data_IF_146073226019
#
_entry.id   IF_146073226019
#
_cell.length_a   1.000
_cell.length_b   1.000
_cell.length_c   1.000
_cell.angle_alpha   90.00
_cell.angle_beta   90.00
_cell.angle_gamma   90.00
#
_symmetry.space_group_name_H-M   'P 1'
#
loop_
_entity.id
_entity.type
_entity.pdbx_description
1 polymer ?
#
# COMPACT_ATOMS: atom_id res chain seq x y z
N UNK A 1 22.66 -34.70 -49.18
CA UNK A 1 22.09 -33.42 -48.74
C UNK A 1 21.05 -34.14 -47.65
N UNK A 2 21.64 -33.51 -46.07
CA UNK A 2 20.38 -34.34 -45.10
C UNK A 2 21.81 -33.37 -43.82
N UNK A 3 21.50 -32.57 -43.24
CA UNK A 3 22.08 -31.85 -41.78
C UNK A 3 20.94 -30.83 -41.61
N UNK A 4 20.35 -30.76 -41.22
CA UNK A 4 19.39 -29.47 -39.88
C UNK A 4 18.09 -30.28 -39.52
N UNK A 5 18.60 -30.81 -38.41
CA UNK A 5 17.13 -31.26 -37.57
C UNK A 5 17.29 -31.49 -36.26
N UNK A 6 18.41 -31.34 -35.77
CA UNK A 6 18.57 -30.93 -34.42
C UNK A 6 19.05 -30.25 -33.37
N UNK A 7 18.80 -29.48 -34.14
CA UNK A 7 18.89 -27.86 -33.16
C UNK A 7 17.90 -27.08 -32.99
N UNK A 8 16.68 -27.56 -33.84
CA UNK A 8 15.36 -27.28 -33.25
C UNK A 8 14.62 -27.21 -31.67
N UNK A 9 14.94 -28.40 -31.10
CA UNK A 9 13.51 -28.63 -30.27
C UNK A 9 14.47 -27.46 -28.70
N UNK A 10 15.15 -26.86 -28.36
CA UNK A 10 16.09 -25.99 -27.67
C UNK A 10 15.80 -24.30 -27.85
N UNK A 11 15.48 -24.40 -29.24
CA UNK A 11 15.02 -22.91 -29.33
C UNK A 11 13.49 -22.88 -29.54
N UNK A 12 12.89 -23.50 -29.99
CA UNK A 12 11.73 -23.78 -29.67
C UNK A 12 11.11 -23.55 -28.65
N UNK A 13 12.07 -24.13 -27.24
CA UNK A 13 11.38 -24.07 -25.88
C UNK A 13 11.62 -23.20 -25.19
N UNK A 14 13.13 -22.08 -25.47
CA UNK A 14 13.55 -21.62 -25.16
C UNK A 14 12.92 -19.68 -25.72
N UNK A 15 12.14 -20.14 -26.93
CA UNK A 15 11.08 -19.00 -27.34
C UNK A 15 9.76 -19.29 -27.13
N UNK A 16 9.48 -19.99 -25.99
CA UNK A 16 8.30 -20.15 -25.67
C UNK A 16 8.46 -19.82 -24.42
N UNK A 17 9.28 -20.12 -23.53
CA UNK A 17 9.45 -19.62 -22.42
C UNK A 17 9.56 -17.88 -22.59
N UNK A 18 10.73 -17.25 -23.41
CA UNK A 18 10.41 -16.28 -23.79
C UNK A 18 9.54 -15.36 -23.80
N UNK A 19 8.84 -15.53 -25.04
CA UNK A 19 7.71 -15.22 -24.88
C UNK A 19 6.32 -15.14 -23.79
N UNK A 20 6.69 -16.27 -23.28
CA UNK A 20 5.75 -16.40 -21.89
C UNK A 20 6.17 -15.07 -20.70
N UNK A 21 7.86 -14.67 -20.28
CA UNK A 21 7.75 -14.08 -19.70
C UNK A 21 7.42 -12.84 -20.38
N UNK A 22 7.70 -12.10 -21.75
CA UNK A 22 7.25 -10.97 -22.13
C UNK A 22 5.83 -10.85 -22.17
N UNK A 23 5.24 -11.87 -22.49
CA UNK A 23 4.05 -12.18 -21.92
C UNK A 23 3.23 -11.83 -20.58
N UNK A 24 3.71 -12.39 -19.34
CA UNK A 24 4.05 -12.25 -18.36
C UNK A 24 3.62 -10.76 -18.16
N UNK A 25 4.91 -9.69 -18.33
CA UNK A 25 5.41 -8.71 -18.04
C UNK A 25 4.30 -7.83 -18.76
N UNK A 26 3.64 -7.84 -20.23
CA UNK A 26 2.67 -7.55 -20.63
C UNK A 26 1.38 -7.54 -20.15
N UNK A 27 0.83 -8.69 -19.52
CA UNK A 27 -0.13 -8.98 -18.86
C UNK A 27 -0.18 -7.90 -17.41
N UNK A 28 0.65 -8.17 -16.78
CA UNK A 28 1.28 -7.63 -15.56
C UNK A 28 0.92 -5.75 -15.93
N UNK A 29 1.26 -5.49 -16.73
CA UNK A 29 1.67 -4.03 -17.57
C UNK A 29 -0.12 -3.79 -17.91
N UNK A 30 -0.60 -4.60 -18.34
CA UNK A 30 -2.46 -4.32 -18.92
C UNK A 30 -2.88 -4.62 -18.18
N UNK A 31 -2.76 -5.33 -17.02
CA UNK A 31 -3.48 -5.36 -15.48
C UNK A 31 -3.15 -4.02 -15.14
N UNK A 32 -2.13 -3.54 -14.64
CA UNK A 32 -1.89 -2.36 -13.84
C UNK A 32 -2.90 -1.57 -14.87
N UNK A 33 -2.53 -0.83 -15.94
CA UNK A 33 -3.32 0.04 -16.56
C UNK A 33 -4.86 -0.13 -16.44
N UNK A 34 -5.21 -1.26 -16.31
CA UNK A 34 -6.70 -1.77 -16.99
C UNK A 34 -7.10 -1.36 -15.84
N UNK A 35 -6.58 -1.92 -14.28
CA UNK A 35 -7.23 -1.41 -13.10
C UNK A 35 -7.14 -0.37 -12.54
N UNK A 36 -5.92 0.68 -12.90
CA UNK A 36 -5.99 1.91 -12.45
C UNK A 36 -6.96 2.81 -13.18
N UNK A 37 -7.29 2.38 -14.66
CA UNK A 37 -7.98 2.41 -15.57
C UNK A 37 -10.05 2.40 -15.16
N UNK A 38 -9.71 1.45 -14.65
CA UNK A 38 -10.92 0.96 -14.05
C UNK A 38 -11.23 1.59 -12.55
N UNK A 39 -10.11 1.98 -11.68
CA UNK A 39 -10.59 2.78 -10.20
C UNK A 39 -11.09 4.49 -10.78
N UNK A 40 -9.97 4.90 -11.57
CA UNK A 40 -10.44 5.96 -12.29
C UNK A 40 -12.37 5.98 -12.35
N UNK A 41 -12.22 5.27 -13.48
CA UNK A 41 -13.86 5.42 -13.97
C UNK A 41 -14.88 5.06 -13.23
N UNK A 42 -14.53 4.24 -12.28
CA UNK A 42 -15.69 3.71 -11.09
C UNK A 42 -15.85 4.72 -9.66
N UNK A 43 -14.50 5.66 -9.77
CA UNK A 43 -14.67 6.57 -9.25
C UNK A 43 -14.23 7.87 -9.63
N UNK A 44 -15.58 8.83 -10.37
CA UNK A 44 -14.98 10.11 -10.25
C UNK A 44 -14.51 11.10 -9.54
N UNK A 45 -14.24 10.55 -8.28
CA UNK A 45 -14.09 11.83 -7.19
C UNK A 45 -12.98 11.01 -6.64
N UNK A 46 -12.03 10.52 -7.14
CA UNK A 46 -10.51 10.01 -6.89
C UNK A 46 -9.53 10.86 -7.42
N UNK A 47 -9.70 12.15 -8.49
CA UNK A 47 -8.81 12.57 -8.66
C UNK A 47 -8.65 13.88 -7.40
N UNK A 48 -9.31 14.53 -6.30
CA UNK A 48 -9.58 15.33 -5.74
C UNK A 48 -9.05 14.09 -4.34
N UNK A 49 -9.45 13.20 -3.98
CA UNK A 49 -9.17 12.32 -3.10
C UNK A 49 -7.67 11.57 -3.04
N UNK A 50 -6.84 11.77 -4.36
CA UNK A 50 -5.46 11.12 -4.73
C UNK A 50 -4.34 12.60 -3.95
N UNK A 51 -5.24 13.77 -3.97
CA UNK A 51 -4.25 14.93 -3.73
C UNK A 51 -4.43 15.02 -2.21
N UNK A 52 -5.43 14.66 -1.45
CA UNK A 52 -6.22 14.71 -0.57
C UNK A 52 -5.77 13.53 0.92
N UNK A 53 -6.28 12.56 0.11
CA UNK A 53 -5.65 11.49 0.31
C UNK A 53 -5.07 9.99 0.35
N UNK A 54 -3.79 9.94 0.02
CA UNK A 54 -3.41 9.04 -1.07
C UNK A 54 -3.12 7.78 -0.31
N UNK A 55 -4.25 7.06 0.42
CA UNK A 55 -4.13 5.78 0.85
C UNK A 55 -4.31 4.56 0.32
N UNK A 56 -5.44 5.03 -0.92
CA UNK A 56 -5.94 4.17 -1.46
C UNK A 56 -4.73 3.16 -3.07
N UNK A 57 -4.42 4.91 -3.26
CA UNK A 57 -3.56 4.38 -4.56
C UNK A 57 -1.97 3.87 -3.70
N UNK A 58 -1.44 4.43 -2.61
CA UNK A 58 -0.45 3.98 -1.90
C UNK A 58 -0.70 1.85 -1.98
N UNK A 59 -1.55 1.92 -0.99
CA UNK A 59 -2.27 0.65 -0.98
C UNK A 59 -2.83 -0.42 -1.86
N UNK A 60 -2.79 -0.22 -2.96
CA UNK A 60 -3.48 -0.72 -4.42
C UNK A 60 -1.57 -0.99 -5.12
N UNK A 61 -1.03 0.12 -5.21
CA UNK A 61 0.41 0.21 -5.45
C UNK A 61 1.22 -0.80 -5.01
N UNK A 62 0.83 -0.93 -3.29
CA UNK A 62 1.73 -2.06 -2.49
C UNK A 62 1.24 -3.38 -2.98
N UNK A 63 0.05 -4.19 -3.25
CA UNK A 63 -0.05 -5.50 -3.49
C UNK A 63 0.23 -5.22 -5.13
N UNK A 64 -0.15 -4.36 -6.27
CA UNK A 64 0.87 -4.86 -6.97
C UNK A 64 2.62 -5.19 -7.19
N UNK A 65 3.25 -4.33 -6.60
CA UNK A 65 4.62 -4.20 -6.26
C UNK A 65 5.07 -5.78 -5.90
N UNK A 66 3.83 -6.63 -4.40
CA UNK A 66 3.88 -7.82 -3.97
C UNK A 66 3.62 -8.55 -5.16
N UNK A 67 2.91 -8.77 -5.56
CA UNK A 67 2.23 -9.50 -6.49
C UNK A 67 3.53 -9.74 -7.86
N UNK A 68 4.33 -8.50 -8.34
CA UNK A 68 5.21 -8.60 -8.72
C UNK A 68 6.39 -9.46 -8.99
N UNK A 69 7.03 -8.89 -7.17
CA UNK A 69 7.91 -9.47 -6.86
C UNK A 69 7.65 -11.33 -6.27
N UNK A 70 6.13 -11.82 -6.48
CA UNK A 70 6.29 -13.47 -6.47
C UNK A 70 6.04 -13.55 -7.50
N UNK A 71 5.79 -12.94 -9.00
CA UNK A 71 6.06 -13.51 -10.17
C UNK A 71 7.44 -13.46 -10.63
N UNK A 72 8.08 -12.24 -10.58
CA UNK A 72 10.05 -12.49 -10.60
C UNK A 72 10.19 -13.55 -9.81
N UNK A 73 9.79 -13.84 -8.59
CA UNK A 73 10.42 -14.94 -7.74
C UNK A 73 10.37 -16.30 -8.69
N UNK A 74 9.35 -16.23 -9.06
CA UNK A 74 8.80 -17.93 -9.75
C UNK A 74 9.17 -17.85 -11.73
N UNK A 75 9.79 -16.42 -12.12
CA UNK A 75 10.01 -16.62 -13.31
C UNK A 75 11.61 -16.74 -13.15
N UNK A 76 12.47 -16.46 -12.09
CA UNK A 76 13.59 -17.01 -12.04
C UNK A 76 13.81 -18.09 -11.75
N UNK A 77 12.94 -19.18 -11.14
CA UNK A 77 13.16 -19.93 -10.51
C UNK A 77 12.95 -21.51 -11.94
N UNK A 78 11.99 -20.85 -13.11
CA UNK A 78 11.55 -21.45 -14.14
C UNK A 78 13.01 -21.44 -15.01
N UNK A 79 13.51 -20.79 -14.73
CA UNK A 79 14.64 -20.01 -15.95
C UNK A 79 16.16 -21.03 -15.66
N UNK A 80 16.13 -22.05 -15.21
CA UNK A 80 17.41 -22.86 -15.00
C UNK A 80 18.55 -23.21 -15.59
N UNK A 81 17.77 -22.98 -17.09
CA UNK A 81 18.82 -23.13 -18.22
C UNK A 81 19.29 -21.86 -19.01
N UNK A 82 19.20 -20.60 -18.43
CA UNK A 82 19.66 -19.79 -18.76
C UNK A 82 21.17 -19.01 -18.47
N UNK A 83 21.81 -18.18 -19.80
CA UNK A 83 23.29 -17.47 -19.55
C UNK A 83 23.46 -17.27 -17.89
N UNK A 84 24.37 -17.49 -17.34
CA UNK A 84 24.61 -16.91 -15.73
C UNK A 84 24.56 -15.33 -15.72
N UNK A 85 24.99 -14.12 -16.38
CA UNK A 85 24.49 -12.88 -16.58
C UNK A 85 23.27 -12.31 -16.77
N UNK A 86 21.99 -12.96 -17.03
CA UNK A 86 20.46 -13.08 -17.01
C UNK A 86 20.42 -13.21 -15.50
N UNK A 87 20.49 -13.84 -15.09
CA UNK A 87 20.41 -13.95 -13.63
C UNK A 87 20.47 -13.51 -12.66
N UNK A 88 22.38 -12.83 -12.82
CA UNK A 88 22.79 -12.05 -11.86
C UNK A 88 22.26 -10.32 -12.59
N UNK A 89 21.62 -10.59 -13.59
CA UNK A 89 20.82 -8.94 -13.82
C UNK A 89 19.56 -9.02 -13.10
N UNK A 90 18.58 -10.17 -13.34
CA UNK A 90 17.82 -10.37 -12.33
C UNK A 90 17.42 -10.59 -11.31
N UNK A 91 19.10 -10.83 -10.53
CA UNK A 91 18.99 -10.69 -9.16
C UNK A 91 18.55 -9.41 -8.30
N UNK A 92 19.41 -8.56 -9.05
CA UNK A 92 19.89 -7.41 -9.20
C UNK A 92 18.29 -6.35 -8.73
N UNK A 93 17.79 -6.80 -10.14
CA UNK A 93 16.41 -5.86 -10.41
C UNK A 93 15.75 -6.14 -8.87
N UNK A 94 15.91 -7.83 -9.06
CA UNK A 94 14.19 -8.22 -7.63
C UNK A 94 14.95 -7.19 -6.48
N UNK A 95 16.23 -7.11 -6.63
CA UNK A 95 16.72 -6.54 -5.39
C UNK A 95 16.34 -4.85 -4.91
N UNK A 96 16.46 -4.35 -6.29
CA UNK A 96 15.88 -3.04 -6.37
C UNK A 96 14.56 -2.70 -6.31
N UNK A 97 13.61 -3.63 -6.85
CA UNK A 97 12.25 -4.13 -6.17
C UNK A 97 11.93 -4.14 -5.06
N UNK A 98 12.31 -5.43 -4.24
CA UNK A 98 12.32 -5.58 -2.62
C UNK A 98 12.62 -4.01 -1.70
N UNK A 99 13.49 -3.19 -2.55
CA UNK A 99 13.94 -2.09 -1.36
C UNK A 99 12.84 -1.28 -2.26
N UNK A 100 12.12 -0.99 -3.09
CA UNK A 100 11.24 -0.25 -3.33
C UNK A 100 10.08 -0.53 -2.56
N UNK A 101 9.73 -1.53 -2.41
CA UNK A 101 8.70 -2.71 -1.57
C UNK A 101 8.39 -2.11 -0.43
N UNK A 102 9.94 -2.41 0.42
CA UNK A 102 10.15 -1.45 1.62
C UNK A 102 9.57 -0.12 2.24
N UNK A 103 9.87 0.64 1.02
CA UNK A 103 9.36 1.88 1.51
C UNK A 103 7.94 2.19 1.20
N UNK A 104 7.54 1.49 0.11
CA UNK A 104 5.99 1.21 -0.08
C UNK A 104 4.90 0.50 1.04
N UNK A 105 5.52 -0.20 1.81
CA UNK A 105 5.36 -1.04 3.17
C UNK A 105 4.93 0.15 4.33
N UNK A 106 6.15 0.90 4.02
CA UNK A 106 6.67 2.16 5.24
C UNK A 106 5.77 2.61 4.92
N UNK A 107 5.39 3.30 4.17
CA UNK A 107 4.62 4.31 3.90
C UNK A 107 2.97 3.97 3.98
N UNK A 108 2.83 3.24 3.27
CA UNK A 108 1.30 2.11 3.44
C UNK A 108 1.06 2.09 4.88
N UNK A 109 1.90 1.53 6.22
CA UNK A 109 1.60 1.33 7.12
C UNK A 109 1.48 2.52 7.76
N UNK A 110 2.68 3.82 7.66
CA UNK A 110 2.12 5.02 8.63
C UNK A 110 0.79 5.77 7.58
N UNK A 111 0.30 5.68 6.90
CA UNK A 111 -0.74 6.37 6.68
C UNK A 111 -2.10 5.49 7.13
N UNK A 112 -1.79 4.05 6.89
CA UNK A 112 -2.84 3.09 7.71
C UNK A 112 -3.34 3.73 9.39
N UNK A 113 -2.05 3.92 9.92
CA UNK A 113 -1.91 4.38 10.89
C UNK A 113 -2.65 5.70 11.39
N UNK A 114 -2.43 6.38 10.52
CA UNK A 114 -3.05 7.99 10.55
C UNK A 114 -4.42 7.89 10.25
N UNK A 115 -4.86 6.66 9.60
CA UNK A 115 -6.69 6.75 9.26
C UNK A 115 -7.50 6.22 10.14
N UNK A 116 -6.46 5.03 10.80
CA UNK A 116 -6.73 4.50 12.36
C UNK A 116 -7.25 5.40 13.59
N UNK A 117 -6.30 6.06 13.34
CA UNK A 117 -5.97 7.24 14.60
C UNK A 117 -6.84 8.60 14.65
N UNK A 118 -7.28 8.59 12.86
CA UNK A 118 -8.13 9.98 13.00
C UNK A 118 -7.86 11.50 12.94
N UNK A 119 -5.90 10.88 12.70
CA UNK A 119 -5.09 12.07 12.70
C UNK A 119 -4.77 12.47 11.27
N UNK A 120 -4.10 13.76 11.36
CA UNK A 120 -3.45 13.80 10.18
C UNK A 120 -1.98 14.23 9.99
N UNK A 121 -1.14 13.78 8.84
CA UNK A 121 0.28 13.89 8.66
C UNK A 121 1.17 14.83 9.60
N UNK A 122 0.12 16.44 9.21
CA UNK A 122 0.46 17.36 9.47
C UNK A 122 0.46 17.32 11.80
N UNK A 123 -0.22 17.10 11.63
CA UNK A 123 -0.69 16.75 13.17
C UNK A 123 0.22 15.54 14.09
N UNK A 124 0.57 14.68 13.69
CA UNK A 124 1.76 13.48 14.14
C UNK A 124 3.07 14.23 13.67
N UNK A 125 3.41 15.33 12.55
CA UNK A 125 5.16 15.67 12.55
C UNK A 125 4.66 17.16 13.23
N UNK A 126 4.10 17.90 13.26
CA UNK A 126 4.01 18.81 14.24
C UNK A 126 3.44 19.51 15.55
N UNK A 127 2.66 18.50 16.11
CA UNK A 127 2.18 18.30 17.42
C UNK A 127 2.68 19.07 18.32
N UNK A 128 3.70 19.21 18.51
CA UNK A 128 4.32 20.04 19.62
C UNK A 128 4.15 21.30 19.66
N UNK A 129 4.25 21.74 18.21
CA UNK A 129 3.84 23.32 17.58
C UNK A 129 2.41 23.60 17.42
N UNK A 130 1.66 22.60 17.86
CA UNK A 130 0.21 22.94 17.22
C UNK A 130 -0.54 23.31 18.91
N UNK A 131 -1.07 24.70 18.69
CA UNK A 131 -1.56 25.20 20.33
C UNK A 131 -2.28 24.54 20.99
N UNK A 132 -3.57 23.72 19.85
CA UNK A 132 -4.56 23.08 20.55
C UNK A 132 -4.22 21.83 21.32
N UNK A 133 -3.17 21.26 20.54
CA UNK A 133 -2.56 19.65 21.21
C UNK A 133 -1.23 20.20 21.85
N UNK A 134 -1.15 21.23 22.63
CA UNK A 134 -0.11 21.25 23.16
C UNK A 134 -0.52 20.95 25.08
N UNK A 135 -1.58 20.90 25.29
CA UNK A 135 -2.27 20.34 26.64
C UNK A 135 -2.71 19.03 26.70
N UNK A 136 -2.58 18.30 25.52
CA UNK A 136 -2.81 16.85 25.14
C UNK A 136 -2.34 15.96 25.79
N UNK A 137 -2.84 15.00 26.74
CA UNK A 137 -1.38 13.92 27.04
C UNK A 137 -1.09 13.03 25.52
N UNK A 138 0.48 12.70 25.77
CA UNK A 138 0.85 11.92 24.52
C UNK A 138 0.48 10.80 23.85
N UNK A 139 -0.65 10.22 24.46
CA UNK A 139 -1.23 8.94 24.41
C UNK A 139 -2.48 8.87 24.35
N UNK A 140 -2.77 9.58 24.06
CA UNK A 140 -4.32 9.67 23.72
C UNK A 140 -4.62 10.92 22.55
N UNK A 141 -5.18 10.03 21.36
CA UNK A 141 -5.56 11.11 19.99
C UNK A 141 -7.02 11.42 19.99
N UNK A 142 -7.03 12.86 20.26
CA UNK A 142 -8.42 13.58 20.47
C UNK A 142 -9.34 13.34 19.93
N UNK A 143 -9.37 13.10 18.41
CA UNK A 143 -9.90 13.18 17.02
C UNK A 143 -10.56 12.02 16.80
N UNK A 144 -10.06 10.87 17.77
CA UNK A 144 -10.35 9.24 17.26
C UNK A 144 -11.90 8.77 17.40
N UNK A 145 -12.58 8.23 17.02
CA UNK A 145 -14.21 8.10 17.06
C UNK A 145 -13.52 6.11 17.67
N UNK A 146 -12.76 5.73 17.70
CA UNK A 146 -12.54 4.49 17.58
C UNK A 146 -12.50 3.60 16.26
N UNK A 147 -11.39 2.09 16.49
CA UNK A 147 -10.99 1.87 15.11
C UNK A 147 -12.28 1.71 14.25
N UNK A 148 -13.18 0.46 14.56
CA UNK A 148 -14.15 0.75 13.30
C UNK A 148 -14.67 1.79 12.37
N UNK A 149 -15.20 2.96 13.62
CA UNK A 149 -15.43 4.07 12.77
C UNK A 149 -14.41 4.67 12.31
N UNK A 150 -13.22 4.76 12.92
CA UNK A 150 -12.20 6.00 12.20
C UNK A 150 -11.87 5.19 10.70
N UNK A 151 -12.01 4.02 10.63
CA UNK A 151 -11.44 2.86 9.22
C UNK A 151 -13.15 3.54 8.34
N UNK A 152 -14.21 3.51 8.73
CA UNK A 152 -15.79 3.50 7.76
C UNK A 152 -15.59 5.38 7.42
N UNK A 153 -15.00 5.98 8.48
CA UNK A 153 -15.43 7.40 7.87
C UNK A 153 -14.31 7.45 6.75
N UNK A 154 -12.69 6.79 6.90
CA UNK A 154 -12.38 7.11 5.99
C UNK A 154 -12.13 6.12 4.86
N UNK A 155 -12.85 5.01 4.51
CA UNK A 155 -13.33 4.61 3.60
C UNK A 155 -14.40 4.63 2.96
N UNK A 156 -15.51 5.21 3.99
CA UNK A 156 -16.90 5.33 3.08
C UNK A 156 -17.74 6.16 3.34
N UNK A 157 -16.96 7.45 4.08
CA UNK A 157 -18.03 8.75 3.95
C UNK A 157 -17.53 8.94 2.93
N UNK A 158 -18.80 9.50 2.36
CA UNK A 158 -18.67 10.79 1.19
C UNK A 158 -18.85 11.93 2.01
N UNK A 159 -18.02 12.51 3.02
CA UNK A 159 -17.73 13.55 3.82
C UNK A 159 -17.86 14.85 2.78
N UNK A 160 -18.81 15.64 2.49
CA UNK A 160 -18.68 16.62 1.40
C UNK A 160 -17.96 18.32 2.72
N UNK A 161 -17.02 17.89 2.69
CA UNK A 161 -16.30 19.24 3.54
C UNK A 161 -15.70 18.82 4.88
N UNK A 162 -14.60 19.92 5.11
CA UNK A 162 -14.19 19.55 6.36
C UNK A 162 -14.69 20.20 7.55
N UNK A 163 -14.90 19.60 7.89
CA UNK A 163 -15.93 19.31 9.53
C UNK A 163 -15.15 19.58 10.44
N UNK A 164 -14.72 20.79 10.65
CA UNK A 164 -13.71 20.92 12.08
C UNK A 164 -14.67 20.87 13.05
N UNK A 165 -14.18 19.27 13.31
CA UNK A 165 -14.65 18.75 14.96
C UNK A 165 -13.88 19.85 16.48
N UNK A 166 -14.90 19.92 16.84
CA UNK A 166 -14.27 20.61 18.31
C UNK A 166 -13.36 20.04 19.12
N UNK A 167 -11.89 20.41 19.85
CA UNK A 167 -11.41 19.95 20.91
C UNK A 167 -12.55 19.43 21.96
N UNK A 168 -12.58 18.11 22.13
CA UNK A 168 -12.90 17.40 23.93
C UNK A 168 -12.26 18.17 24.77
N UNK A 169 -12.87 18.30 25.91
CA UNK A 169 -12.61 18.69 26.83
C UNK A 169 -11.34 18.13 27.68
N UNK A 170 -10.81 18.37 28.24
CA UNK A 170 -9.71 18.56 28.67
C UNK A 170 -9.47 16.89 30.00
N UNK A 171 -10.51 16.99 31.00
CA UNK A 171 -10.99 16.17 31.84
C UNK A 171 -11.52 14.62 30.91
N UNK A 172 -11.77 14.76 29.99
CA UNK A 172 -12.10 13.77 29.04
C UNK A 172 -11.51 13.43 28.28
N UNK A 173 -10.37 13.52 27.85
CA UNK A 173 -8.80 13.69 27.32
C UNK A 173 -8.03 12.87 28.23
N UNK A 174 -7.88 13.40 29.46
CA UNK A 174 -7.76 12.59 30.58
C UNK A 174 -8.44 11.24 31.19
N UNK A 175 -9.49 11.32 30.78
CA UNK A 175 -10.40 9.85 31.21
C UNK A 175 -10.01 8.75 30.04
N UNK A 176 -9.76 9.68 28.98
CA UNK A 176 -9.34 8.42 27.92
C UNK A 176 -7.99 8.35 28.02
N UNK A 177 -6.79 8.55 28.94
CA UNK A 177 -6.01 8.18 29.09
C UNK A 177 -5.62 6.97 29.77
N UNK A 178 -7.17 6.39 30.78
CA UNK A 178 -7.01 5.54 31.56
C UNK A 178 -6.47 3.70 31.08
N UNK A 179 -6.43 3.13 31.88
CA UNK A 179 -6.21 1.84 30.95
C UNK A 179 -7.06 1.66 30.78
N UNK A 180 -7.19 0.14 29.32
CA UNK A 180 -7.69 -0.63 28.50
C UNK A 180 -8.67 -1.72 29.50
N UNK A 181 -10.22 -1.56 29.33
CA UNK A 181 -10.78 -2.69 29.81
C UNK A 181 -11.09 -3.76 28.81
N UNK A 182 -11.36 -4.63 29.23
CA UNK A 182 -12.18 -5.74 28.35
C UNK A 182 -13.44 -5.20 27.35
N UNK A 183 -14.17 -4.93 27.97
CA UNK A 183 -14.92 -3.95 26.50
C UNK A 183 -14.21 -2.91 25.68
N UNK A 184 -13.27 -2.14 25.67
CA UNK A 184 -12.76 -1.00 25.41
C UNK A 184 -11.75 -1.87 24.27
N UNK A 185 -11.44 -3.65 24.59
CA UNK A 185 -10.74 -3.85 22.97
C UNK A 185 -11.91 -4.70 22.40
N UNK A 186 -13.30 -4.97 22.86
CA UNK A 186 -13.74 -5.72 21.91
C UNK A 186 -14.93 -4.17 21.15
N UNK A 187 -14.79 -2.98 21.61
CA UNK A 187 -15.11 -1.79 21.01
C UNK A 187 -14.29 -1.39 20.39
N UNK A 188 -12.75 -2.42 19.99
CA UNK A 188 -11.80 -1.60 19.28
C UNK A 188 -12.03 -0.03 19.08
N UNK A 189 -11.61 -0.02 20.86
CA UNK A 189 -11.49 1.41 21.29
C UNK A 189 -9.87 1.79 20.53
N UNK A 190 -9.75 3.08 19.93
CA UNK A 190 -8.51 3.93 19.94
C UNK A 190 -8.19 4.65 21.10
N UNK A 191 -6.81 4.76 21.81
CA UNK A 191 -6.77 5.80 22.66
C UNK A 191 -5.95 6.98 21.94
#
# INVERSE_FOLDING_TARGET
MASSSASEPGIRLSDRVRRSSLGLRFMVLLLHVLFVGAVFILDPTLDWRIHEEPWWYIFEETILCVWTVALYIESIRLDVDKAWWKDFVGVILLAVLIFILIFLLLLCLFHSYIALTNQTTYEVARRKRIFYLRGVPERVHPFSKGICRNLYEFCCSSQKGFILEALPPTEELEARAARYTCRDVICCRCC
#
